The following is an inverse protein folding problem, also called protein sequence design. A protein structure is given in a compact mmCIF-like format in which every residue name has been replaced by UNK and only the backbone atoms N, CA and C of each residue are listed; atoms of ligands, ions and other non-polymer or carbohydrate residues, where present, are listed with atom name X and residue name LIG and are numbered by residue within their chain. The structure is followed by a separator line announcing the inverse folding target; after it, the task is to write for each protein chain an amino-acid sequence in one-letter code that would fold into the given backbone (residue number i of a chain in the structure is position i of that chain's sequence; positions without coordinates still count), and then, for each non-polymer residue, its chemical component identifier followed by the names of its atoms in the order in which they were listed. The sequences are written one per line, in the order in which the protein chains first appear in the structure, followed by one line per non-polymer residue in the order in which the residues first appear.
data_IF_428832322563
#
_entry.id   IF_428832322563
#
_cell.length_a   1.000
_cell.length_b   1.000
_cell.length_c   1.000
_cell.angle_alpha   90.00
_cell.angle_beta   90.00
_cell.angle_gamma   90.00
#
_symmetry.space_group_name_H-M   'P 1'
#
loop_
_entity.id
_entity.type
_entity.pdbx_description
1 polymer ?
#
# COMPACT_ATOMS: atom_id res chain seq x y z
N UNK A 1 -17.09 -13.56 -9.07
CA UNK A 1 -16.20 -12.12 -8.47
C UNK A 1 -17.11 -11.70 -7.73
N UNK A 2 -17.24 -11.59 -6.55
CA UNK A 2 -17.88 -10.67 -5.65
C UNK A 2 -17.94 -9.21 -6.20
N UNK A 3 -18.47 -8.35 -5.55
CA UNK A 3 -18.45 -6.71 -6.25
C UNK A 3 -17.59 -6.06 -5.26
N UNK A 4 -16.75 -5.10 -4.96
CA UNK A 4 -16.20 -4.13 -4.35
C UNK A 4 -17.36 -3.85 -2.77
N UNK A 5 -18.55 -3.95 -2.85
CA UNK A 5 -19.53 -3.26 -2.03
C UNK A 5 -19.47 -4.95 -0.75
N UNK A 6 -19.95 -6.17 -1.11
CA UNK A 6 -19.34 -7.00 -1.31
C UNK A 6 -18.39 -7.42 -0.54
N UNK A 7 -17.20 -7.04 -0.86
CA UNK A 7 -16.07 -7.35 -0.36
C UNK A 7 -15.52 -6.75 0.84
N UNK A 8 -16.29 -5.23 0.68
CA UNK A 8 -16.22 -4.10 1.78
C UNK A 8 -17.00 -4.49 3.45
N UNK A 9 -17.84 -5.58 3.24
CA UNK A 9 -18.85 -5.56 3.85
C UNK A 9 -18.37 -7.32 4.86
N UNK A 10 -17.89 -8.07 3.78
CA UNK A 10 -17.02 -9.07 4.27
C UNK A 10 -15.90 -8.71 4.96
N UNK A 11 -14.90 -7.37 4.78
CA UNK A 11 -13.88 -7.37 5.57
C UNK A 11 -14.31 -6.44 6.91
N UNK A 12 -15.87 -6.04 7.12
CA UNK A 12 -16.01 -5.76 8.21
C UNK A 12 -16.07 -6.36 9.47
N UNK A 13 -16.99 -7.78 8.77
CA UNK A 13 -17.52 -8.94 9.24
C UNK A 13 -16.28 -9.68 9.95
N UNK A 14 -15.49 -9.96 9.68
CA UNK A 14 -14.26 -11.02 10.11
C UNK A 14 -13.29 -10.72 10.96
N UNK A 15 -13.44 -12.34 11.50
CA UNK A 15 -12.96 -12.00 13.22
C UNK A 15 -11.48 -12.14 14.00
N UNK A 16 -10.53 -11.91 12.76
CA UNK A 16 -9.30 -11.84 12.98
C UNK A 16 -8.50 -10.37 12.49
N UNK A 17 -7.63 -10.18 13.20
CA UNK A 17 -7.11 -8.50 13.26
C UNK A 17 -6.54 -8.83 11.85
N UNK A 18 -6.71 -7.28 11.00
CA UNK A 18 -6.20 -7.27 9.42
C UNK A 18 -5.68 -5.82 9.02
N UNK A 19 -4.98 -5.73 8.25
CA UNK A 19 -4.35 -4.15 7.62
C UNK A 19 -6.06 -3.97 7.16
N UNK A 20 -6.20 -2.43 7.45
CA UNK A 20 -7.12 -1.51 7.06
C UNK A 20 -6.39 -0.76 5.84
N UNK A 21 -7.23 -0.25 5.18
CA UNK A 21 -7.05 1.21 4.22
C UNK A 21 -6.71 2.44 5.16
N UNK A 22 -7.74 2.53 5.95
CA UNK A 22 -7.20 3.56 6.76
C UNK A 22 -5.94 3.08 7.65
N UNK A 23 -5.66 2.52 8.38
CA UNK A 23 -4.37 2.46 8.64
C UNK A 23 -2.96 2.18 7.87
N UNK A 24 -3.02 1.91 6.85
CA UNK A 24 -2.10 1.91 6.01
C UNK A 24 -2.36 3.57 5.38
N UNK A 25 -2.99 4.49 5.36
CA UNK A 25 -2.93 5.76 5.54
C UNK A 25 -2.95 6.81 6.11
N UNK A 26 -3.09 6.61 7.54
CA UNK A 26 -2.14 6.97 8.77
C UNK A 26 -1.15 6.92 8.71
N UNK A 27 -0.39 5.32 8.25
CA UNK A 27 1.25 5.57 8.51
C UNK A 27 1.97 5.87 7.29
N UNK A 28 1.45 6.74 5.93
CA UNK A 28 1.88 7.48 5.35
C UNK A 28 1.96 8.94 5.93
N UNK A 29 3.19 9.50 5.58
CA UNK A 29 3.34 11.10 6.54
C UNK A 29 3.76 11.86 5.14
N UNK A 30 4.17 11.83 4.15
CA UNK A 30 4.40 12.25 3.01
C UNK A 30 4.09 11.58 1.47
N UNK A 31 3.86 12.49 0.46
CA UNK A 31 3.49 12.13 -0.81
C UNK A 31 4.60 12.87 -1.81
N UNK A 32 5.23 12.44 -2.33
CA UNK A 32 5.68 13.01 -3.34
C UNK A 32 5.55 12.42 -4.79
N UNK A 33 5.15 13.51 -5.64
CA UNK A 33 5.45 12.93 -7.29
C UNK A 33 6.57 13.53 -7.92
N UNK A 34 7.44 12.57 -8.68
CA UNK A 34 8.19 12.82 -9.87
C UNK A 34 7.79 12.63 -11.10
N UNK A 35 8.10 13.61 -12.15
CA UNK A 35 8.26 13.11 -13.50
C UNK A 35 9.10 13.63 -14.01
N UNK A 36 10.29 12.81 -14.50
CA UNK A 36 11.50 13.09 -15.50
C UNK A 36 11.00 13.49 -16.60
N UNK A 37 11.75 14.64 -17.13
CA UNK A 37 11.48 15.49 -17.92
C UNK A 37 11.75 14.63 -19.03
N UNK A 38 11.24 14.42 -20.47
CA UNK A 38 10.90 14.11 -21.12
C UNK A 38 10.32 12.96 -21.30
N UNK A 39 9.97 12.18 -20.02
CA UNK A 39 9.04 10.76 -20.00
C UNK A 39 8.11 11.06 -19.79
N UNK A 40 7.47 9.68 -20.12
CA UNK A 40 5.98 9.49 -20.05
C UNK A 40 5.78 8.73 -18.57
N UNK A 41 6.98 8.74 -17.82
CA UNK A 41 6.70 8.00 -16.42
C UNK A 41 6.53 8.80 -15.28
N UNK A 42 5.25 8.28 -14.45
CA UNK A 42 5.36 8.93 -12.87
C UNK A 42 5.43 8.00 -11.73
N UNK A 43 6.68 8.71 -10.85
CA UNK A 43 6.79 8.14 -9.65
C UNK A 43 6.25 8.89 -8.75
N UNK A 44 5.72 7.64 -7.68
CA UNK A 44 5.22 8.16 -6.46
C UNK A 44 6.17 8.05 -4.98
N UNK A 45 7.03 8.35 -4.18
CA UNK A 45 7.68 8.43 -3.09
C UNK A 45 6.59 8.47 -2.01
N UNK A 46 6.50 7.55 -1.29
CA UNK A 46 5.53 7.48 -0.04
C UNK A 46 6.37 7.44 1.03
N UNK A 47 6.77 8.50 2.41
CA UNK A 47 7.46 8.54 3.54
C UNK A 47 6.02 8.01 4.38
N UNK A 48 6.53 6.89 5.02
CA UNK A 48 6.34 5.99 6.16
C UNK A 48 6.79 6.43 7.51
N UNK A 49 5.97 7.15 8.27
CA UNK A 49 5.96 7.31 10.08
C UNK A 49 7.56 6.52 10.57
N UNK A 50 7.72 5.58 10.33
CA UNK A 50 9.05 4.84 10.65
C UNK A 50 10.27 5.33 9.83
N UNK A 51 10.19 6.57 8.72
CA UNK A 51 11.50 7.03 7.79
C UNK A 51 11.52 5.94 6.76
N UNK A 52 10.80 5.08 6.63
CA UNK A 52 11.21 3.78 5.52
C UNK A 52 10.60 4.49 4.30
N UNK A 53 10.95 4.27 2.76
CA UNK A 53 9.90 4.96 1.96
C UNK A 53 9.76 3.82 0.64
N UNK A 54 8.34 3.80 0.20
CA UNK A 54 7.95 2.76 -0.58
C UNK A 54 7.50 3.72 -1.97
N UNK A 55 8.08 3.16 -3.18
CA UNK A 55 8.24 3.56 -4.29
C UNK A 55 7.12 2.86 -4.88
N UNK A 56 6.10 3.84 -5.74
CA UNK A 56 5.32 3.20 -7.01
C UNK A 56 5.43 4.11 -8.31
N UNK A 57 4.93 3.14 -9.48
CA UNK A 57 5.23 4.15 -10.62
C UNK A 57 4.17 3.42 -11.30
N UNK A 58 3.96 4.87 -12.38
CA UNK A 58 2.88 4.34 -14.02
C UNK A 58 4.04 4.80 -15.07
N UNK A 59 3.82 4.14 -15.95
CA UNK A 59 4.68 4.34 -17.45
C UNK A 59 3.71 4.08 -18.47
N UNK A 60 3.18 5.83 -18.90
CA UNK A 60 1.95 5.45 -19.97
C UNK A 60 2.89 5.15 -21.34
N UNK A 61 2.41 3.98 -22.10
CA UNK A 61 2.73 3.81 -23.41
C UNK A 61 2.65 4.61 -24.69
N UNK A 62 2.37 5.67 -24.53
CA UNK A 62 2.17 6.35 -25.87
C UNK A 62 1.73 8.25 -25.06
N UNK A 63 2.25 9.37 -25.86
CA UNK A 63 2.39 10.36 -25.42
C UNK A 63 0.92 11.05 -25.65
N UNK A 64 0.19 10.65 -26.67
CA UNK A 64 -1.17 11.19 -26.97
C UNK A 64 -2.09 10.73 -26.31
N UNK A 65 -2.05 9.81 -25.04
CA UNK A 65 -2.90 9.20 -23.73
C UNK A 65 -1.73 9.70 -22.51
N UNK A 66 -1.09 10.24 -22.51
CA UNK A 66 -0.50 10.90 -21.65
C UNK A 66 -1.82 11.61 -20.19
N UNK A 67 -1.61 11.48 -19.28
CA UNK A 67 -2.64 12.33 -18.37
C UNK A 67 -1.72 11.99 -17.16
N UNK A 68 -1.56 13.47 -16.37
CA UNK A 68 -0.87 13.43 -15.49
C UNK A 68 -1.26 13.03 -13.73
N UNK A 69 -2.56 13.26 -13.27
CA UNK A 69 -3.15 13.09 -12.81
C UNK A 69 -3.75 11.27 -13.00
N UNK A 70 -3.99 10.90 -13.46
CA UNK A 70 -4.18 9.21 -13.85
C UNK A 70 -3.24 9.07 -13.66
N UNK A 71 -1.58 9.01 -13.98
CA UNK A 71 -0.33 8.71 -13.42
C UNK A 71 0.08 8.41 -12.34
N UNK A 72 -0.28 9.69 -11.85
CA UNK A 72 -0.16 10.11 -10.41
C UNK A 72 -1.23 9.12 -9.48
N UNK A 73 -2.24 9.17 -10.35
CA UNK A 73 -3.21 7.77 -9.28
C UNK A 73 -2.66 6.53 -9.45
N UNK A 74 -2.24 6.04 -10.64
CA UNK A 74 -1.78 4.95 -10.70
C UNK A 74 -0.52 4.48 -9.59
N UNK A 75 0.33 5.75 -10.14
CA UNK A 75 1.60 5.33 -9.21
C UNK A 75 1.76 5.20 -7.65
N UNK A 76 0.53 6.11 -7.35
CA UNK A 76 0.13 5.67 -5.71
C UNK A 76 -0.20 4.77 -5.50
N UNK A 77 -1.47 4.24 -6.02
CA UNK A 77 -2.25 3.46 -5.82
C UNK A 77 -1.10 1.86 -6.09
N UNK A 78 -0.34 1.65 -6.72
CA UNK A 78 0.93 0.83 -6.73
C UNK A 78 1.91 0.78 -5.61
N UNK A 79 2.81 2.08 -4.74
CA UNK A 79 3.11 2.54 -4.02
C UNK A 79 2.49 1.55 -2.60
N UNK A 80 0.66 2.07 -2.74
CA UNK A 80 -0.03 1.75 -1.45
C UNK A 80 -0.01 0.24 -1.78
N UNK A 81 -0.57 -0.29 -2.63
CA UNK A 81 -0.31 -2.17 -2.59
C UNK A 81 1.11 -2.57 -1.87
N UNK A 82 2.14 -2.02 -2.34
CA UNK A 82 3.26 -2.37 -1.94
C UNK A 82 3.47 -2.47 -0.13
N UNK A 83 2.91 -1.08 -0.08
CA UNK A 83 2.45 -1.07 1.58
C UNK A 83 1.82 -1.72 1.79
N UNK A 84 0.61 -2.71 1.80
CA UNK A 84 -0.06 -2.88 1.97
C UNK A 84 0.58 -4.74 2.24
N UNK A 85 1.17 -5.06 1.34
CA UNK A 85 2.23 -6.21 1.71
C UNK A 85 2.91 -6.37 2.67
N UNK A 86 3.78 -4.80 3.08
CA UNK A 86 4.76 -5.00 4.39
C UNK A 86 3.67 -5.16 5.61
N UNK A 87 2.50 -3.96 5.65
CA UNK A 87 1.76 -4.40 6.76
C UNK A 87 1.20 -5.75 6.68
N UNK A 88 0.77 -6.23 5.80
CA UNK A 88 0.40 -7.87 6.05
C UNK A 88 1.74 -8.88 6.53
N UNK A 89 2.94 -8.94 6.08
CA UNK A 89 4.14 -9.10 6.50
C UNK A 89 4.28 -9.37 8.03
N UNK A 90 4.62 -7.73 8.51
CA UNK A 90 5.04 -7.50 9.90
C UNK A 90 3.41 -7.76 10.89
N UNK A 91 2.27 -7.53 10.51
CA UNK A 91 0.93 -8.26 11.18
C UNK A 91 1.57 -9.83 11.31
N UNK A 92 1.46 -10.51 10.25
CA UNK A 92 1.95 -11.97 10.50
C UNK A 92 3.20 -12.49 11.47
N UNK A 93 4.52 -11.62 11.34
CA UNK A 93 5.14 -11.81 12.51
C UNK A 93 4.80 -11.40 13.75
N UNK A 94 4.34 -10.58 13.96
CA UNK A 94 3.67 -9.50 15.45
C UNK A 94 2.82 -10.92 16.04
N UNK A 95 1.54 -11.87 15.04
CA UNK A 95 1.38 -12.62 15.42
C UNK A 95 2.17 -14.09 15.77
N UNK A 96 3.16 -14.50 14.72
CA UNK A 96 3.93 -15.52 15.01
C UNK A 96 5.32 -15.40 16.25
N UNK A 97 5.39 -13.95 16.67
CA UNK A 97 6.05 -13.61 18.32
C UNK A 97 5.28 -13.81 19.08
N UNK A 98 4.39 -13.32 19.14
CA UNK A 98 3.47 -13.29 20.22
C UNK A 98 2.92 -14.93 20.46
N UNK A 99 2.77 -15.00 19.34
CA UNK A 99 2.49 -16.92 19.39
C UNK A 99 3.47 -17.62 20.33
N UNK A 100 4.70 -17.55 19.83
CA UNK A 100 6.07 -18.38 20.06
C UNK A 100 6.00 -18.13 21.91
N UNK A 101 5.76 -16.40 22.28
CA UNK A 101 5.92 -16.40 23.71
C UNK A 101 5.28 -17.03 24.54
N UNK A 102 3.75 -17.45 24.12
CA UNK A 102 3.03 -18.31 25.05
C UNK A 102 3.50 -20.06 24.77
N UNK A 103 4.29 -20.51 24.15
CA UNK A 103 5.06 -21.79 24.01
C UNK A 103 6.22 -21.90 24.83
N UNK A 104 6.83 -20.95 25.02
CA UNK A 104 8.16 -20.63 25.47
C UNK A 104 8.13 -20.80 27.35
N UNK A 105 7.12 -20.56 27.92
CA UNK A 105 6.36 -20.20 29.26
C UNK A 105 6.03 -21.58 29.84
N UNK A 106 6.34 -22.30 29.30
CA UNK A 106 6.15 -24.10 29.74
C UNK A 106 7.19 -25.10 29.75
#
# INVERSE_FOLDING_TARGET
MITDQERDVALLNSPAERVTKERIGAIIIETKFIQPEGTLLTLCILTLRNGFTVTGESACAAPENFNKELGEKIAYDNAFNQIWKLEGYLLKEAIYLTGTKAQAAV
#
